data_IF_165249738073
#
_entry.id   IF_165249738073
#
_cell.length_a   1.000
_cell.length_b   1.000
_cell.length_c   1.000
_cell.angle_alpha   90.00
_cell.angle_beta   90.00
_cell.angle_gamma   90.00
#
_symmetry.space_group_name_H-M   'P 1'
#
loop_
_entity.id
_entity.type
_entity.pdbx_description
1 polymer ?
#
# COMPACT_ATOMS: atom_id res chain seq x y z
N UNK A 1 -37.33 -0.38 22.99
CA UNK A 1 -36.96 1.32 22.39
C UNK A 1 -35.47 0.76 23.06
N UNK A 2 -34.23 0.58 22.45
CA UNK A 2 -33.37 -0.61 23.36
C UNK A 2 -32.41 0.10 22.48
N UNK A 3 -31.49 1.24 22.87
CA UNK A 3 -30.28 1.64 22.53
C UNK A 3 -29.24 0.89 23.65
N UNK A 4 -29.02 -0.18 23.50
CA UNK A 4 -27.63 -0.73 23.53
C UNK A 4 -26.75 0.41 23.49
N UNK A 5 -26.02 0.48 24.40
CA UNK A 5 -25.05 1.15 24.44
C UNK A 5 -23.62 0.64 23.23
N UNK A 6 -23.29 0.60 22.49
CA UNK A 6 -22.72 0.34 22.23
C UNK A 6 -20.84 0.57 22.46
N UNK A 7 -20.16 -0.42 22.67
CA UNK A 7 -19.01 -0.09 23.20
C UNK A 7 -17.82 0.24 22.49
N UNK A 8 -16.90 1.25 22.41
CA UNK A 8 -15.96 1.62 21.71
C UNK A 8 -14.99 0.14 21.27
N UNK A 9 -14.97 -1.08 22.44
CA UNK A 9 -14.07 -2.08 21.79
C UNK A 9 -14.65 -2.71 20.89
N UNK A 10 -16.13 -3.05 20.97
CA UNK A 10 -17.15 -3.69 20.05
C UNK A 10 -16.77 -3.00 18.76
N UNK A 11 -16.74 -1.66 18.40
CA UNK A 11 -16.90 -1.04 17.36
C UNK A 11 -15.27 -1.40 16.77
N UNK A 12 -14.19 -1.48 17.55
CA UNK A 12 -12.93 -1.79 17.26
C UNK A 12 -12.65 -2.60 16.25
N UNK A 13 -13.55 -3.76 17.52
CA UNK A 13 -13.72 -4.99 17.00
C UNK A 13 -14.08 -5.79 15.22
N UNK A 14 -15.32 -5.31 15.16
CA UNK A 14 -15.94 -4.90 14.06
C UNK A 14 -15.26 -4.52 12.75
N UNK A 15 -14.84 -3.42 13.38
CA UNK A 15 -13.92 -2.49 12.43
C UNK A 15 -12.63 -4.00 11.73
N UNK A 16 -12.34 -4.20 13.05
CA UNK A 16 -10.89 -5.32 12.31
C UNK A 16 -11.09 -6.05 11.72
N UNK A 17 -12.54 -6.50 12.12
CA UNK A 17 -13.16 -7.74 11.05
C UNK A 17 -12.99 -7.46 9.97
N UNK A 18 -14.21 -6.29 9.43
CA UNK A 18 -14.54 -5.73 8.20
C UNK A 18 -13.01 -5.38 7.22
N UNK A 19 -12.06 -4.64 7.93
CA UNK A 19 -10.48 -4.69 7.40
C UNK A 19 -10.13 -6.40 6.92
N UNK A 20 -10.36 -7.01 7.64
CA UNK A 20 -9.45 -8.28 7.36
C UNK A 20 -10.63 -8.85 6.25
N UNK A 21 -11.82 -9.08 5.88
CA UNK A 21 -12.87 -9.48 4.90
C UNK A 21 -12.14 -8.61 3.91
N UNK A 22 -12.18 -7.42 4.06
CA UNK A 22 -11.48 -6.81 2.53
C UNK A 22 -9.98 -6.84 1.56
N UNK A 23 -9.14 -7.45 2.82
CA UNK A 23 -8.04 -8.38 2.49
C UNK A 23 -7.81 -9.60 2.13
N UNK A 24 -8.77 -10.75 2.68
CA UNK A 24 -8.66 -11.90 2.90
C UNK A 24 -9.28 -12.81 2.86
N UNK A 25 -10.56 -13.88 2.50
CA UNK A 25 -11.53 -14.44 3.14
C UNK A 25 -10.78 -15.57 4.32
N UNK A 26 -9.80 -16.17 3.54
CA UNK A 26 -9.06 -16.87 4.34
C UNK A 26 -8.21 -16.91 5.68
N UNK A 27 -8.02 -15.44 6.00
CA UNK A 27 -7.91 -14.69 7.02
C UNK A 27 -8.61 -15.41 8.35
N UNK A 28 -9.82 -15.80 8.20
CA UNK A 28 -10.97 -16.05 9.21
C UNK A 28 -10.98 -17.50 9.18
N UNK A 29 -10.10 -18.50 8.51
CA UNK A 29 -9.82 -19.71 8.18
C UNK A 29 -8.67 -20.32 9.07
N UNK A 30 -8.74 -20.96 9.75
CA UNK A 30 -7.56 -21.85 10.73
C UNK A 30 -6.65 -22.71 9.23
N UNK A 31 -7.34 -23.19 8.66
CA UNK A 31 -6.67 -24.02 7.39
C UNK A 31 -7.39 -23.59 5.73
N UNK A 32 -6.50 -23.53 5.01
CA UNK A 32 -6.71 -23.26 3.63
C UNK A 32 -6.14 -24.15 2.59
N UNK A 33 -6.82 -24.58 1.25
CA UNK A 33 -5.69 -25.18 0.15
C UNK A 33 -5.06 -23.84 -0.38
N UNK A 34 -3.73 -24.53 -0.61
CA UNK A 34 -2.75 -24.20 -1.49
C UNK A 34 -3.21 -24.18 -2.95
N UNK A 35 -4.18 -23.73 -3.68
CA UNK A 35 -4.58 -24.02 -4.71
C UNK A 35 -4.45 -22.04 -5.38
N UNK A 36 -6.01 -22.37 -6.68
CA UNK A 36 -5.59 -21.34 -7.31
C UNK A 36 -6.63 -20.44 -6.57
N UNK A 37 -7.50 -20.93 -5.77
CA UNK A 37 -8.41 -20.26 -4.84
C UNK A 37 -7.66 -18.87 -4.13
N UNK A 38 -6.77 -19.09 -3.89
CA UNK A 38 -5.62 -18.64 -2.86
C UNK A 38 -5.77 -16.77 -3.69
N UNK A 39 -6.08 -16.81 -4.75
CA UNK A 39 -5.60 -15.45 -5.56
C UNK A 39 -7.10 -15.00 -5.81
N UNK A 40 -7.98 -16.31 -6.35
CA UNK A 40 -9.19 -15.93 -7.02
C UNK A 40 -10.38 -15.56 -6.22
N UNK A 41 -10.33 -15.26 -4.46
CA UNK A 41 -10.71 -14.83 -3.40
C UNK A 41 -11.10 -14.03 -2.62
N UNK A 42 -9.48 -13.13 -3.11
CA UNK A 42 -9.44 -11.64 -3.29
C UNK A 42 -9.03 -10.59 -4.07
N UNK A 43 -9.91 -9.96 -4.53
CA UNK A 43 -9.84 -9.11 -5.50
C UNK A 43 -8.47 -8.17 -5.31
N UNK A 44 -7.61 -8.00 -4.03
CA UNK A 44 -6.28 -7.22 -3.83
C UNK A 44 -5.30 -8.72 -4.39
N UNK A 45 -5.71 -9.68 -4.12
CA UNK A 45 -4.64 -10.75 -4.45
C UNK A 45 -4.59 -11.14 -6.19
N UNK A 46 -5.54 -11.12 -6.51
CA UNK A 46 -5.87 -10.88 -8.10
C UNK A 46 -5.12 -9.82 -8.83
N UNK A 47 -5.06 -8.54 -8.25
CA UNK A 47 -4.50 -7.12 -8.87
C UNK A 47 -3.13 -7.44 -8.18
N UNK A 48 -2.63 -7.81 -7.46
CA UNK A 48 -1.57 -8.26 -7.14
C UNK A 48 -0.79 -9.37 -7.94
N UNK A 49 -1.36 -9.93 -8.57
CA UNK A 49 -1.36 -11.53 -9.20
C UNK A 49 -0.70 -10.87 -10.98
N UNK A 50 -1.45 -10.21 -11.16
CA UNK A 50 -1.48 -9.18 -12.45
C UNK A 50 -0.21 -8.51 -12.54
N UNK A 51 -0.21 -7.25 -11.78
CA UNK A 51 0.56 -6.95 -10.89
C UNK A 51 2.21 -7.41 -11.09
N UNK A 52 1.75 -8.89 -10.60
CA UNK A 52 3.43 -9.51 -9.51
C UNK A 52 4.42 -9.91 -11.56
N UNK A 53 2.99 -10.93 -11.86
CA UNK A 53 3.11 -11.05 -13.56
C UNK A 53 3.97 -10.14 -14.63
N UNK A 54 3.41 -8.73 -14.41
CA UNK A 54 4.19 -7.83 -15.23
C UNK A 54 5.55 -7.63 -14.84
N UNK A 55 5.40 -7.08 -13.49
CA UNK A 55 6.96 -6.50 -12.93
C UNK A 55 7.82 -7.70 -13.13
N UNK A 56 7.92 -8.43 -12.66
CA UNK A 56 8.93 -9.96 -12.68
C UNK A 56 9.38 -10.48 -13.80
N UNK A 57 8.18 -9.97 -15.10
CA UNK A 57 8.93 -10.66 -16.47
C UNK A 57 9.68 -9.59 -16.48
N UNK A 58 10.12 -8.29 -15.99
CA UNK A 58 10.74 -7.42 -16.80
C UNK A 58 12.12 -7.25 -15.94
N UNK A 59 12.41 -8.20 -14.86
CA UNK A 59 13.51 -8.04 -14.03
C UNK A 59 13.01 -6.73 -13.06
N UNK A 60 12.26 -6.46 -12.62
CA UNK A 60 11.72 -5.64 -11.55
C UNK A 60 11.37 -6.11 -10.32
N UNK A 61 12.01 -5.58 -8.86
CA UNK A 61 12.21 -5.57 -7.80
C UNK A 61 11.51 -5.21 -6.96
N UNK A 62 10.40 -6.41 -6.39
CA UNK A 62 8.85 -5.65 -5.22
C UNK A 62 9.14 -5.98 -4.06
N UNK A 63 8.46 -4.82 -3.58
CA UNK A 63 8.42 -4.81 -1.70
C UNK A 63 6.94 -4.50 -1.35
N UNK A 64 6.09 -5.86 -0.89
CA UNK A 64 4.99 -5.51 -0.51
C UNK A 64 4.96 -5.73 1.05
N UNK A 65 4.03 -4.41 1.51
CA UNK A 65 3.81 -3.87 2.63
C UNK A 65 2.87 -4.39 3.16
N UNK A 66 2.48 -5.27 4.12
CA UNK A 66 1.40 -5.26 4.86
C UNK A 66 1.27 -5.18 6.51
N UNK A 67 0.21 -4.63 7.59
CA UNK A 67 0.19 -4.32 8.41
C UNK A 67 -0.34 -5.80 9.08
N UNK A 68 -0.43 -6.85 8.78
CA UNK A 68 -1.32 -7.93 9.00
C UNK A 68 -0.04 -8.98 8.65
N UNK A 69 0.29 -9.60 9.60
CA UNK A 69 1.51 -10.52 9.33
C UNK A 69 1.05 -12.16 9.12
N UNK A 70 -0.28 -12.00 9.32
CA UNK A 70 -1.18 -13.24 8.97
C UNK A 70 -1.33 -13.07 7.14
N UNK A 71 -1.63 -11.95 7.09
CA UNK A 71 -1.73 -11.79 5.33
C UNK A 71 -0.16 -12.20 4.76
N UNK A 72 0.57 -11.79 5.48
CA UNK A 72 2.21 -12.27 5.03
C UNK A 72 2.23 -13.64 4.82
N UNK A 73 1.81 -14.31 5.62
CA UNK A 73 1.82 -15.95 5.50
C UNK A 73 1.10 -16.21 4.02
N UNK A 74 -0.02 -15.81 4.22
CA UNK A 74 -1.32 -16.27 2.98
C UNK A 74 -0.39 -15.99 1.28
N UNK A 75 0.42 -14.30 1.61
CA UNK A 75 1.06 -14.06 0.20
C UNK A 75 2.08 -14.91 0.16
N UNK A 76 2.70 -14.94 1.14
CA UNK A 76 3.93 -16.18 1.11
C UNK A 76 3.26 -17.73 0.59
N UNK A 77 1.93 -17.96 1.05
CA UNK A 77 1.95 -19.32 0.09
C UNK A 77 1.48 -19.61 -1.09
N UNK A 78 0.43 -18.02 -1.38
CA UNK A 78 0.66 -17.64 -2.98
C UNK A 78 2.17 -17.88 -3.82
N UNK A 79 2.70 -16.96 -3.54
CA UNK A 79 3.98 -16.92 -4.37
C UNK A 79 4.63 -17.97 -4.38
N UNK A 80 4.71 -18.99 -3.22
CA UNK A 80 5.53 -20.23 -3.50
C UNK A 80 4.49 -21.20 -4.30
N UNK A 81 3.29 -21.50 -4.36
CA UNK A 81 2.32 -21.78 -4.92
C UNK A 81 2.42 -21.39 -7.02
N UNK A 82 2.72 -19.88 -6.66
CA UNK A 82 2.99 -19.48 -8.34
C UNK A 82 4.56 -19.95 -8.11
N UNK A 83 5.22 -20.36 -8.06
CA UNK A 83 7.01 -20.40 -8.07
C UNK A 83 7.78 -19.08 -7.54
N UNK A 84 7.40 -18.28 -6.79
CA UNK A 84 8.09 -16.92 -7.23
C UNK A 84 8.77 -17.35 -6.00
N UNK A 85 10.07 -16.78 -6.04
CA UNK A 85 10.97 -16.88 -5.15
C UNK A 85 10.69 -15.19 -4.02
N UNK A 86 11.05 -15.64 -3.02
CA UNK A 86 10.45 -14.39 -1.75
C UNK A 86 11.33 -14.46 -0.63
N UNK A 87 11.43 -13.50 -0.35
CA UNK A 87 11.76 -13.21 1.33
C UNK A 87 11.12 -12.40 1.99
N UNK A 88 10.71 -12.62 3.36
CA UNK A 88 10.13 -12.24 4.31
C UNK A 88 10.82 -11.51 5.53
N UNK A 89 10.12 -10.51 6.19
CA UNK A 89 10.69 -9.98 7.54
C UNK A 89 9.31 -9.25 7.98
N UNK A 90 9.51 -9.63 9.43
CA UNK A 90 8.62 -9.69 10.66
C UNK A 90 9.38 -9.38 11.28
N UNK A 91 8.07 -8.39 12.67
CA UNK A 91 8.43 -8.08 14.27
C UNK A 91 9.55 -9.66 14.60
N UNK A 92 9.26 -10.98 14.04
CA UNK A 92 9.99 -11.83 15.22
C UNK A 92 11.21 -12.47 14.33
N UNK A 93 11.10 -12.23 13.54
CA UNK A 93 12.73 -12.69 12.67
C UNK A 93 13.93 -12.04 13.73
N UNK A 94 15.05 -12.38 14.03
CA UNK A 94 15.68 -12.55 15.20
C UNK A 94 16.95 -11.10 14.35
N UNK A 95 17.94 -10.39 15.04
CA UNK A 95 18.03 -9.41 14.59
C UNK A 95 19.29 -9.32 12.94
N UNK A 96 20.12 -10.55 14.19
CA UNK A 96 20.84 -11.54 12.75
C UNK A 96 21.12 -11.30 11.66
N UNK A 97 19.34 -12.54 11.89
CA UNK A 97 19.15 -13.05 10.31
C UNK A 97 18.37 -12.25 9.44
N UNK A 98 17.94 -10.46 10.00
CA UNK A 98 17.27 -9.34 9.50
C UNK A 98 18.61 -8.93 8.56
N UNK A 99 19.80 -8.93 8.87
CA UNK A 99 20.73 -8.56 8.12
C UNK A 99 21.21 -9.60 6.65
N UNK A 100 20.98 -10.73 7.27
CA UNK A 100 21.16 -11.76 6.02
C UNK A 100 20.06 -11.76 5.13
N UNK A 101 18.70 -12.02 5.52
CA UNK A 101 17.69 -11.64 4.85
C UNK A 101 17.66 -10.68 3.67
N UNK A 102 18.14 -9.57 4.28
CA UNK A 102 18.32 -8.04 3.33
C UNK A 102 19.31 -8.07 2.12
N UNK A 103 20.65 -8.65 2.40
CA UNK A 103 21.63 -8.58 1.90
C UNK A 103 21.58 -9.92 0.95
N UNK A 104 21.51 -11.08 1.07
CA UNK A 104 20.19 -11.91 0.22
C UNK A 104 19.38 -11.67 -1.12
N UNK A 105 18.49 -10.79 -0.52
CA UNK A 105 17.53 -9.75 -1.47
C UNK A 105 18.25 -8.98 -2.41
N UNK A 106 19.13 -8.42 -1.65
CA UNK A 106 20.31 -7.00 -2.66
C UNK A 106 20.78 -7.83 -3.83
N UNK A 107 21.41 -8.97 -2.81
CA UNK A 107 22.69 -9.83 -4.02
C UNK A 107 21.78 -10.78 -4.75
N UNK A 108 21.11 -11.27 -4.70
CA UNK A 108 20.17 -12.70 -5.51
C UNK A 108 19.31 -11.60 -6.72
N UNK A 109 19.46 -11.84 -7.79
CA UNK A 109 18.67 -11.44 -8.83
C UNK A 109 17.04 -12.53 -9.20
N UNK A 110 17.13 -13.42 -8.53
CA UNK A 110 16.03 -14.36 -8.53
C UNK A 110 15.10 -14.29 -7.47
N UNK A 111 15.60 -13.29 -6.16
CA UNK A 111 14.98 -12.73 -5.32
C UNK A 111 14.24 -11.96 -5.40
N UNK A 112 13.00 -11.63 -6.02
CA UNK A 112 12.20 -10.61 -6.84
C UNK A 112 11.31 -9.63 -5.98
N UNK A 113 10.62 -10.66 -4.51
CA UNK A 113 9.65 -10.16 -4.17
C UNK A 113 10.12 -10.08 -2.88
N UNK A 114 9.87 -8.91 -1.85
CA UNK A 114 10.33 -8.77 -0.18
C UNK A 114 8.97 -8.88 0.04
N UNK A 115 8.48 -9.39 0.87
CA UNK A 115 7.21 -9.09 1.95
C UNK A 115 7.56 -8.25 3.14
N UNK A 116 7.36 -7.55 4.04
CA UNK A 116 7.60 -7.08 4.64
C UNK A 116 6.28 -6.29 5.39
N UNK A 117 6.76 -6.65 6.89
CA UNK A 117 5.47 -6.33 7.60
C UNK A 117 5.44 -4.75 8.28
N UNK A 118 4.73 -3.74 7.94
CA UNK A 118 4.69 -2.29 8.62
C UNK A 118 5.44 -1.75 9.41
N UNK A 119 5.48 -2.94 10.67
CA UNK A 119 5.67 -2.66 11.98
C UNK A 119 7.08 -3.17 12.22
N UNK A 120 7.84 -3.87 10.92
CA UNK A 120 9.13 -3.72 11.17
C UNK A 120 9.69 -3.07 9.95
N UNK A 121 8.86 -2.09 9.44
CA UNK A 121 9.41 -0.83 8.98
C UNK A 121 10.60 0.09 9.84
N UNK A 122 10.40 -0.09 10.80
CA UNK A 122 10.57 1.38 12.04
C UNK A 122 11.77 1.08 12.18
N UNK A 123 12.23 0.03 11.64
CA UNK A 123 14.15 -0.44 11.76
C UNK A 123 15.13 0.51 11.39
N UNK A 124 15.08 1.08 10.15
CA UNK A 124 15.92 1.83 9.48
C UNK A 124 16.36 1.08 8.84
N UNK A 125 15.80 -0.15 7.74
CA UNK A 125 16.48 -0.55 6.64
C UNK A 125 16.67 0.14 5.37
N UNK A 126 17.82 -0.75 4.69
CA UNK A 126 18.11 -0.06 3.41
C UNK A 126 17.59 -0.95 2.38
N UNK A 127 16.86 -0.64 1.57
CA UNK A 127 15.97 -1.59 0.12
C UNK A 127 16.25 -0.92 -0.85
N UNK A 128 17.42 -0.58 -1.52
CA UNK A 128 17.77 0.37 -2.58
C UNK A 128 17.52 -0.40 -3.95
N UNK A 129 17.80 -2.18 -3.50
CA UNK A 129 17.76 -3.11 -4.93
C UNK A 129 16.26 -2.88 -5.31
N UNK A 130 15.40 -2.88 -4.41
CA UNK A 130 13.80 -2.58 -5.14
C UNK A 130 13.83 -1.42 -5.52
N UNK A 131 12.73 -1.65 -6.74
CA UNK A 131 11.71 -0.16 -7.71
C UNK A 131 10.52 0.01 -7.33
N UNK A 132 10.06 -1.14 -7.24
CA UNK A 132 8.56 -1.17 -6.50
C UNK A 132 7.84 -1.14 -5.34
N UNK A 133 7.15 -0.34 -5.21
CA UNK A 133 6.67 -1.05 -3.10
C UNK A 133 5.35 -0.62 -3.62
N UNK A 134 4.45 -2.17 -3.17
CA UNK A 134 3.16 -2.35 -3.12
C UNK A 134 2.83 -2.29 -1.44
N UNK A 135 1.89 -1.19 -1.30
CA UNK A 135 0.88 -1.47 -0.14
C UNK A 135 -0.33 -1.98 -0.17
N UNK A 136 -0.16 -3.06 0.50
CA UNK A 136 -1.30 -4.34 0.00
C UNK A 136 -2.41 -3.74 0.87
N UNK A 137 -2.19 -2.99 2.18
CA UNK A 137 -3.22 -2.62 2.88
C UNK A 137 -3.09 -1.19 3.54
N UNK A 138 -4.28 -0.38 4.52
CA UNK A 138 -4.07 0.77 4.95
C UNK A 138 -3.77 0.52 5.79
N UNK A 139 -3.21 1.72 6.28
CA UNK A 139 -2.46 1.82 8.09
C UNK A 139 -3.57 3.45 8.49
N UNK A 140 -4.04 3.50 9.53
CA UNK A 140 -4.36 4.52 10.04
C UNK A 140 -3.90 5.83 10.02
N UNK A 141 -2.50 5.66 10.43
CA UNK A 141 -1.38 6.70 10.32
C UNK A 141 -0.81 6.59 9.19
N UNK A 142 -0.48 7.32 8.04
CA UNK A 142 -0.28 7.54 6.83
C UNK A 142 1.11 7.83 6.86
N UNK A 143 2.18 8.15 8.19
CA UNK A 143 3.29 8.25 8.18
C UNK A 143 4.38 6.85 8.31
N UNK A 144 3.22 5.62 8.54
CA UNK A 144 4.01 4.66 8.35
C UNK A 144 4.15 4.13 7.39
N UNK A 145 3.09 4.56 6.04
CA UNK A 145 3.41 4.36 4.49
C UNK A 145 4.49 5.05 4.28
N UNK A 146 4.84 6.76 4.35
CA UNK A 146 5.60 7.11 4.12
C UNK A 146 7.17 6.99 4.53
N UNK A 147 6.92 6.16 5.68
CA UNK A 147 8.59 6.09 6.41
C UNK A 147 8.65 4.56 5.43
N UNK A 148 7.59 3.35 5.53
CA UNK A 148 7.84 2.25 4.26
C UNK A 148 8.51 2.74 3.02
N UNK A 149 7.64 3.95 2.05
CA UNK A 149 8.59 4.53 1.01
C UNK A 149 9.92 4.94 1.32
N UNK A 150 10.07 5.66 1.93
CA UNK A 150 11.78 5.89 2.49
C UNK A 150 12.82 4.94 2.68
N UNK A 151 12.14 4.17 2.90
CA UNK A 151 13.15 2.81 2.50
C UNK A 151 13.76 2.51 1.28
N UNK A 152 13.05 3.01 -0.16
CA UNK A 152 13.71 3.00 -1.02
C UNK A 152 13.43 3.78 -1.23
N UNK A 153 12.88 4.81 -1.40
CA UNK A 153 13.42 6.09 -1.77
C UNK A 153 14.45 7.01 -0.91
N UNK A 154 15.71 6.49 -1.09
CA UNK A 154 16.80 7.24 -0.35
C UNK A 154 17.64 7.19 -1.07
N UNK A 155 18.89 7.87 -0.68
CA UNK A 155 20.20 8.61 -1.45
C UNK A 155 20.51 7.28 -1.15
N UNK A 156 21.15 7.09 -3.22
CA UNK A 156 21.82 5.85 -3.07
C UNK A 156 20.69 5.17 -4.38
N UNK A 157 19.24 5.23 -4.59
CA UNK A 157 18.73 4.54 -5.20
C UNK A 157 18.61 5.40 -6.77
N UNK A 158 19.26 4.33 -8.15
CA UNK A 158 19.06 5.00 -9.38
C UNK A 158 18.28 4.85 -10.17
N UNK A 159 17.41 3.68 -9.86
CA UNK A 159 16.01 3.79 -10.29
C UNK A 159 14.53 4.49 -10.40
N UNK A 160 13.89 4.49 -11.31
CA UNK A 160 12.71 5.27 -10.66
C UNK A 160 11.59 4.39 -9.73
N UNK A 161 11.21 5.36 -8.79
CA UNK A 161 10.77 4.30 -7.98
C UNK A 161 9.30 4.06 -8.15
N UNK A 162 8.57 3.48 -7.94
CA UNK A 162 6.80 3.34 -8.18
C UNK A 162 6.41 2.83 -6.93
N UNK A 163 5.02 3.74 -6.70
CA UNK A 163 4.77 2.86 -5.41
C UNK A 163 3.12 2.97 -5.62
N UNK A 164 2.59 1.49 -5.55
CA UNK A 164 1.12 1.50 -6.18
C UNK A 164 0.63 0.92 -4.68
N UNK A 165 -0.52 1.44 -4.19
CA UNK A 165 -1.51 1.21 -3.00
C UNK A 165 -2.65 0.20 -3.81
N UNK A 166 -2.89 -0.39 -2.83
CA UNK A 166 -3.97 -1.25 -2.79
C UNK A 166 -5.31 -0.87 -1.86
N UNK A 167 -6.32 -0.19 -2.83
CA UNK A 167 -7.73 0.06 -1.85
C UNK A 167 -8.63 -0.73 -2.59
N UNK A 168 -9.42 -1.12 -1.53
CA UNK A 168 -11.10 -2.21 -2.75
C UNK A 168 -11.74 -0.63 -2.25
N UNK A 169 -13.11 -1.14 -3.14
CA UNK A 169 -14.16 -0.22 -3.28
C UNK A 169 -15.10 -0.88 -1.94
N UNK A 170 -15.09 -0.66 -0.97
CA UNK A 170 -15.30 -0.95 0.20
C UNK A 170 -16.03 0.41 1.18
N UNK A 171 -16.57 0.47 1.98
CA UNK A 171 -17.22 1.21 2.86
C UNK A 171 -16.18 1.65 3.99
N UNK A 172 -15.41 0.37 4.64
CA UNK A 172 -14.61 0.79 5.46
C UNK A 172 -13.18 0.76 4.67
N UNK A 173 -12.68 0.71 3.53
CA UNK A 173 -11.39 1.24 3.12
C UNK A 173 -11.34 2.33 2.69
N UNK A 174 -12.46 3.15 2.12
CA UNK A 174 -12.63 4.54 1.51
C UNK A 174 -12.65 5.37 2.86
N UNK A 175 -13.48 4.71 3.64
CA UNK A 175 -13.51 5.71 5.08
C UNK A 175 -12.00 5.83 5.61
N UNK A 176 -10.96 4.93 5.56
CA UNK A 176 -9.60 4.80 6.34
C UNK A 176 -9.28 5.49 5.48
N UNK A 177 -9.26 5.74 4.03
CA UNK A 177 -8.50 6.42 3.06
C UNK A 177 -9.00 7.66 3.13
N UNK A 178 -9.92 8.16 3.51
CA UNK A 178 -10.48 9.87 3.57
C UNK A 178 -9.62 9.94 4.95
N UNK A 179 -9.47 9.54 6.02
CA UNK A 179 -9.26 9.60 7.23
C UNK A 179 -7.78 10.15 7.03
N UNK A 180 -7.01 9.05 6.46
CA UNK A 180 -5.61 9.45 6.06
C UNK A 180 -4.76 10.55 5.34
N UNK A 181 -6.51 10.70 4.18
CA UNK A 181 -5.95 12.15 3.26
C UNK A 181 -6.18 13.08 4.66
N UNK A 182 -7.37 13.17 5.05
CA UNK A 182 -7.45 14.64 6.26
C UNK A 182 -6.14 14.14 6.99
N UNK A 183 -6.09 13.93 7.44
CA UNK A 183 -4.84 13.77 8.30
C UNK A 183 -3.06 14.20 8.03
N UNK A 184 -2.66 14.04 6.26
CA UNK A 184 -1.68 14.26 5.63
C UNK A 184 -2.39 15.46 4.83
N UNK A 185 -3.52 16.13 4.78
CA UNK A 185 -3.90 17.63 4.34
C UNK A 185 -3.50 18.69 5.66
N UNK A 186 -4.17 17.93 6.89
CA UNK A 186 -3.45 18.74 7.69
C UNK A 186 -2.77 18.70 8.73
N UNK A 187 -1.21 17.61 8.63
CA UNK A 187 -0.57 17.99 8.43
C UNK A 187 0.96 19.12 7.59
N UNK A 188 -0.03 19.15 6.26
CA UNK A 188 0.74 19.75 5.42
C UNK A 188 0.40 21.33 5.62
N UNK A 189 -1.07 21.61 6.08
CA UNK A 189 -1.77 22.78 6.52
C UNK A 189 -0.60 23.45 7.46
N UNK A 190 -0.52 22.39 8.78
CA UNK A 190 0.62 23.09 9.78
C UNK A 190 1.93 22.88 9.13
N UNK A 191 2.58 22.32 8.45
CA UNK A 191 3.95 22.42 7.78
C UNK A 191 3.61 23.62 6.93
N UNK A 192 2.86 23.99 6.16
CA UNK A 192 3.21 24.84 5.08
C UNK A 192 2.54 26.34 6.53
N UNK A 193 2.14 26.39 7.37
CA UNK A 193 1.50 27.72 8.11
C UNK A 193 2.97 27.69 9.10
N UNK A 194 4.55 27.08 8.44
CA UNK A 194 5.49 27.84 9.41
C UNK A 194 5.33 27.44 10.75
N UNK A 195 4.33 27.23 11.69
CA UNK A 195 3.97 27.03 13.33
C UNK A 195 5.61 26.31 13.46
N UNK A 196 6.97 25.77 13.34
CA UNK A 196 7.91 25.28 13.69
C UNK A 196 9.11 26.43 13.28
N UNK A 197 8.78 27.18 12.29
CA UNK A 197 9.82 28.40 11.87
C UNK A 197 10.22 29.13 13.19
N UNK A 198 11.56 28.82 14.30
CA UNK A 198 11.56 29.23 15.12
C UNK A 198 12.31 30.90 15.09
N UNK A 199 11.77 31.51 13.87
CA UNK A 199 11.93 32.78 13.74
C UNK A 199 10.78 33.40 13.68
N UNK A 200 9.90 33.07 13.49
CA UNK A 200 8.49 33.19 12.91
C UNK A 200 7.86 34.35 14.11
N UNK A 201 7.16 35.71 13.48
CA UNK A 201 6.87 36.89 14.98
C UNK A 201 5.57 35.90 14.99
N UNK A 202 5.38 36.68 16.42
CA UNK A 202 3.97 36.53 17.21
C UNK A 202 2.41 36.47 16.10
N UNK A 203 2.43 37.81 15.65
CA UNK A 203 2.02 38.00 14.25
C UNK A 203 1.25 37.06 13.36
N UNK A 204 2.96 36.64 12.46
CA UNK A 204 3.06 35.68 11.34
C UNK A 204 2.30 33.86 11.92
N UNK A 205 2.50 33.92 13.37
CA UNK A 205 1.93 32.47 13.65
C UNK A 205 0.62 32.80 13.92
N UNK A 206 0.01 33.90 14.12
CA UNK A 206 -1.21 34.04 14.49
C UNK A 206 -1.99 33.86 12.93
N UNK A 207 -1.29 34.62 11.98
CA UNK A 207 -2.54 34.50 10.50
C UNK A 207 -2.05 33.34 10.18
N UNK A 208 -1.25 32.30 10.28
CA UNK A 208 -1.16 31.23 10.04
C UNK A 208 -1.64 30.09 10.46
N UNK A 209 -2.00 30.59 12.18
CA UNK A 209 -2.77 29.63 12.74
C UNK A 209 -4.51 29.78 11.54
N UNK A 210 -4.76 31.12 11.51
CA UNK A 210 -5.93 32.00 11.01
C UNK A 210 -6.83 30.87 9.81
N UNK A 211 -5.10 30.56 8.66
CA UNK A 211 -5.25 29.78 7.37
C UNK A 211 -5.44 28.64 7.69
N UNK A 212 -4.68 27.95 9.14
CA UNK A 212 -4.68 26.04 9.38
C UNK A 212 -6.20 26.00 9.58
N UNK A 213 -6.84 26.48 10.35
CA UNK A 213 -8.16 26.79 11.45
C UNK A 213 -9.21 26.92 10.20
N UNK A 214 -8.91 27.75 9.10
CA UNK A 214 -9.92 27.81 8.19
C UNK A 214 -10.88 29.03 8.79
N UNK A 215 -9.86 30.13 9.19
CA UNK A 215 -10.98 31.21 9.86
C UNK A 215 -10.90 32.27 9.20
N UNK A 216 -9.87 32.63 8.54
CA UNK A 216 -9.99 33.73 7.66
C UNK A 216 -10.56 33.83 6.16
N UNK A 217 -11.10 34.48 5.67
CA UNK A 217 -12.27 34.73 4.69
C UNK A 217 -12.74 33.86 3.52
N UNK A 218 -14.21 33.71 4.28
CA UNK A 218 -14.80 32.21 3.56
C UNK A 218 -15.02 32.59 2.05
N UNK A 219 -13.96 32.64 1.26
CA UNK A 219 -14.07 33.05 -0.04
C UNK A 219 -13.60 32.02 -1.18
N UNK A 220 -12.71 30.95 -0.63
CA UNK A 220 -11.93 30.84 -1.65
C UNK A 220 -11.44 28.98 -1.29
N UNK A 221 -12.62 28.41 -0.07
CA UNK A 221 -13.11 27.06 -0.04
C UNK A 221 -13.70 25.99 -0.45
N UNK A 222 -14.21 26.79 -1.76
CA UNK A 222 -15.79 25.95 -2.36
C UNK A 222 -14.98 26.29 -4.20
N UNK A 223 -14.10 25.18 -4.56
CA UNK A 223 -13.41 24.97 -5.09
C UNK A 223 -12.71 23.18 -5.65
N UNK A 224 -12.16 22.95 -5.06
CA UNK A 224 -11.53 21.54 -4.70
C UNK A 224 -12.30 20.62 -3.46
N UNK A 225 -13.33 20.73 -3.22
CA UNK A 225 -14.42 19.40 -3.45
C UNK A 225 -14.89 18.71 -4.29
N UNK A 226 -13.72 17.79 -5.27
CA UNK A 226 -13.30 16.61 -6.16
C UNK A 226 -14.33 15.82 -5.38
N UNK A 227 -15.56 15.83 -5.20
CA UNK A 227 -16.30 14.52 -5.30
C UNK A 227 -15.96 13.76 -5.94
N UNK A 228 -15.09 12.95 -5.31
CA UNK A 228 -14.92 11.31 -6.24
C UNK A 228 -16.31 11.08 -6.43
N UNK A 229 -16.34 11.00 -8.15
CA UNK A 229 -17.30 10.48 -9.11
C UNK A 229 -17.31 8.91 -9.23
N UNK A 230 -18.22 8.48 -8.68
CA UNK A 230 -18.45 7.02 -8.55
C UNK A 230 -17.43 6.27 -9.99
N UNK A 231 -16.89 6.84 -10.57
CA UNK A 231 -15.95 6.00 -11.25
C UNK A 231 -14.40 6.17 -11.50
N UNK A 232 -13.76 6.22 -9.77
CA UNK A 232 -12.60 6.32 -9.07
C UNK A 232 -12.35 4.91 -9.64
N UNK A 233 -12.55 3.40 -9.97
CA UNK A 233 -11.83 2.72 -10.33
C UNK A 233 -10.85 2.39 -11.56
N UNK A 234 -9.52 1.83 -10.88
CA UNK A 234 -8.68 2.35 -12.01
C UNK A 234 -8.71 1.24 -12.86
N UNK A 235 -8.63 1.87 -14.26
CA UNK A 235 -8.71 0.45 -15.54
C UNK A 235 -7.56 0.71 -15.53
N UNK A 236 -7.52 -0.99 -16.13
CA UNK A 236 -6.15 -1.71 -16.32
C UNK A 236 -4.87 -1.14 -17.21
N UNK A 237 -5.94 -0.56 -18.29
CA UNK A 237 -5.19 -0.02 -19.44
C UNK A 237 -4.05 1.62 -18.32
N UNK A 238 -5.45 2.20 -17.43
CA UNK A 238 -4.34 3.50 -16.98
C UNK A 238 -3.24 2.84 -15.86
N UNK A 239 -4.21 1.85 -15.09
CA UNK A 239 -2.91 1.13 -14.56
C UNK A 239 -1.63 0.67 -15.24
N UNK A 240 -1.93 0.09 -16.22
CA UNK A 240 -0.46 -0.24 -16.97
C UNK A 240 0.63 1.29 -17.15
N UNK A 241 0.09 2.33 -17.79
CA UNK A 241 0.63 3.46 -17.77
C UNK A 241 1.31 3.91 -16.70
N UNK A 242 0.33 3.85 -15.67
CA UNK A 242 1.37 4.62 -14.62
C UNK A 242 2.38 3.75 -14.41
N UNK A 243 2.18 2.16 -13.80
CA UNK A 243 3.59 1.62 -13.86
C UNK A 243 5.08 1.47 -15.34
N UNK A 244 4.63 1.22 -16.33
CA UNK A 244 5.13 1.38 -17.03
C UNK A 244 6.37 2.74 -17.21
N UNK A 245 7.67 2.02 -17.20
CA UNK A 245 8.49 2.95 -17.59
C UNK A 245 9.17 3.52 -18.42
N UNK A 246 9.32 2.69 -19.43
CA UNK A 246 9.44 2.45 -20.83
C UNK A 246 8.21 2.05 -21.85
N UNK A 247 7.63 3.02 -23.11
CA UNK A 247 7.07 2.28 -23.89
C UNK A 247 7.04 1.00 -24.31
N UNK A 248 8.00 0.19 -24.33
CA UNK A 248 8.19 -1.09 -24.34
C UNK A 248 7.80 -2.15 -23.23
N UNK A 249 8.01 -1.70 -21.86
CA UNK A 249 7.30 -2.24 -20.82
C UNK A 249 5.41 -2.24 -20.88
N UNK A 250 5.20 -1.18 -21.21
CA UNK A 250 3.76 -0.69 -21.28
C UNK A 250 2.87 -1.34 -22.49
N UNK A 251 3.32 -1.50 -23.76
CA UNK A 251 3.26 -2.80 -24.99
C UNK A 251 3.23 -4.28 -24.06
N UNK A 252 3.89 -4.63 -23.60
CA UNK A 252 3.95 -6.14 -23.28
C UNK A 252 3.11 -5.76 -21.99
N UNK A 253 2.99 -5.14 -21.35
CA UNK A 253 1.93 -4.90 -20.02
C UNK A 253 0.43 -5.36 -20.52
N UNK A 254 0.22 -4.46 -22.14
CA UNK A 254 -0.89 -4.50 -22.26
C UNK A 254 -0.87 -6.05 -23.34
N UNK A 255 0.01 -6.41 -24.16
CA UNK A 255 0.19 -8.04 -24.16
C UNK A 255 -0.54 -8.91 -23.58
N UNK A 256 0.01 -8.75 -22.58
CA UNK A 256 -0.10 -9.87 -21.13
C UNK A 256 -1.24 -9.79 -20.87
N UNK A 257 -2.11 -8.49 -20.79
CA UNK A 257 -3.75 -8.34 -20.50
C UNK A 257 -4.51 -8.91 -21.24
N UNK A 258 -4.05 -8.90 -22.79
CA UNK A 258 -4.53 -8.98 -24.02
C UNK A 258 -4.66 -10.83 -23.81
N UNK A 259 -3.29 -11.28 -23.29
CA UNK A 259 -3.27 -12.67 -23.30
C UNK A 259 -4.18 -13.57 -22.13
N UNK A 260 -4.38 -12.65 -20.91
CA UNK A 260 -5.14 -12.99 -19.83
C UNK A 260 -6.71 -12.85 -20.06
N UNK A 261 -6.96 -11.59 -20.44
CA UNK A 261 -8.66 -12.02 -21.16
C UNK A 261 -8.71 -12.93 -22.62
N UNK A 262 -8.09 -13.44 -23.01
CA UNK A 262 -8.55 -14.51 -23.76
C UNK A 262 -9.18 -15.79 -23.20
N UNK A 263 -10.54 -15.92 -23.52
CA UNK A 263 -11.24 -17.28 -22.56
C UNK A 263 -9.84 -18.60 -22.98
N UNK A 264 -9.35 -19.25 -21.99
CA UNK A 264 -8.69 -20.46 -22.33
C UNK A 264 -9.65 -21.39 -22.95
N UNK A 265 -8.72 -21.43 -23.65
CA UNK A 265 -9.75 -22.75 -24.78
C UNK A 265 -9.52 -24.17 -23.79
N UNK A 266 -10.53 -24.51 -23.88
CA UNK A 266 -10.68 -25.78 -23.20
C UNK A 266 -10.69 -25.39 -21.78
N UNK A 267 -12.15 -25.34 -20.88
CA UNK A 267 -12.40 -26.23 -19.85
C UNK A 267 -13.71 -27.16 -20.16
#
# INVERSE_FOLDING_TARGET
GDGESVSSEQVNNALMQLRKISLHPYLFMAEYKRNADLYRTSGKVEALDRLLTKLLKFGHKVLIFSQFTSMLSILEDYLQWRGIENVRLDGQVAHEKRKERIDRFQADPKLQVFLLSARAGGLGLNLQAADTVVLFDLDWNPQNDKQAIARVHRVGQQKEVRVVRLVTDTSVERHMEKRCQEKLEMEQKIMGAGMFRRQATAEQRRDALRAVLGLGDAAQAASDGAAAKADDLTRPEELNALLARSDEERAAFQALDDEALRPRKGA
#
